data_IF_359093894866
#
_entry.id   IF_359093894866
#
_cell.length_a   1.000
_cell.length_b   1.000
_cell.length_c   1.000
_cell.angle_alpha   90.00
_cell.angle_beta   90.00
_cell.angle_gamma   90.00
#
_symmetry.space_group_name_H-M   'P 1'
#
loop_
_entity.id
_entity.type
_entity.pdbx_description
1 polymer ?
#
# COMPACT_ATOMS: atom_id res chain seq x y z
N UNK A 1 15.73 15.57 1.78
CA UNK A 1 15.24 15.07 0.84
C UNK A 1 14.00 16.12 0.63
N UNK A 2 13.05 16.02 1.13
CA UNK A 2 11.91 16.58 0.25
C UNK A 2 11.82 18.30 -0.02
N UNK A 3 13.12 18.83 0.27
CA UNK A 3 13.74 20.05 -0.30
C UNK A 3 14.84 20.08 -1.05
N UNK A 4 15.38 18.98 -1.56
CA UNK A 4 16.21 19.15 -2.79
C UNK A 4 14.94 19.07 -4.21
N UNK A 5 13.82 18.84 -3.97
CA UNK A 5 13.04 18.90 -5.32
C UNK A 5 13.62 19.94 -5.73
N UNK A 6 13.16 20.05 -7.45
CA UNK A 6 13.80 21.54 -8.10
C UNK A 6 12.29 22.61 -7.34
N UNK A 7 12.46 23.32 -7.89
CA UNK A 7 11.80 24.53 -7.53
C UNK A 7 10.54 24.39 -8.76
N UNK A 8 10.38 23.99 -9.62
CA UNK A 8 9.23 23.76 -10.64
C UNK A 8 8.68 22.13 -9.97
N UNK A 9 8.97 21.58 -9.85
CA UNK A 9 8.45 20.33 -9.13
C UNK A 9 7.73 20.45 -7.93
N UNK A 10 6.80 19.17 -7.13
CA UNK A 10 6.33 18.93 -6.38
C UNK A 10 6.54 17.63 -5.70
N UNK A 11 6.27 17.90 -4.12
CA UNK A 11 6.61 16.54 -2.77
C UNK A 11 5.14 15.96 -3.17
N UNK A 12 4.92 14.52 -3.52
CA UNK A 12 3.87 13.97 -3.36
C UNK A 12 3.24 13.57 -1.95
N UNK A 13 2.69 13.62 -0.80
CA UNK A 13 2.78 13.06 0.61
C UNK A 13 1.82 12.39 0.91
N UNK A 14 1.90 11.09 1.34
CA UNK A 14 1.03 10.41 2.44
C UNK A 14 0.38 11.04 3.53
N UNK A 15 -0.47 11.61 3.72
CA UNK A 15 -1.22 11.97 4.78
C UNK A 15 -1.51 11.47 6.00
N UNK A 16 -1.84 10.00 5.74
CA UNK A 16 -2.02 9.24 7.04
C UNK A 16 -0.96 8.73 7.57
N UNK A 17 0.29 8.87 7.16
CA UNK A 17 1.57 8.66 7.46
C UNK A 17 2.04 9.63 8.47
N UNK A 18 1.70 9.30 10.04
CA UNK A 18 2.12 10.63 11.23
C UNK A 18 3.67 11.00 10.75
N UNK A 19 4.59 10.12 10.61
CA UNK A 19 5.98 10.57 10.82
C UNK A 19 6.08 11.83 8.94
N UNK A 20 5.31 11.29 8.17
CA UNK A 20 5.06 12.55 6.99
C UNK A 20 4.47 13.36 7.41
N UNK A 21 3.21 12.98 8.10
CA UNK A 21 2.19 14.47 8.43
C UNK A 21 3.08 15.82 9.23
N UNK A 22 4.03 14.91 10.31
CA UNK A 22 5.06 16.04 11.28
C UNK A 22 6.19 16.34 10.27
N UNK A 23 6.42 16.33 9.48
CA UNK A 23 7.58 16.93 8.27
C UNK A 23 7.25 17.92 7.35
N UNK A 24 5.65 17.83 7.40
CA UNK A 24 5.45 18.52 5.95
C UNK A 24 4.96 19.84 6.52
N UNK A 25 5.54 20.94 7.45
CA UNK A 25 5.42 22.27 7.67
C UNK A 25 7.08 22.55 7.17
N UNK A 26 7.95 21.88 7.32
CA UNK A 26 9.13 22.07 6.88
C UNK A 26 10.08 21.56 5.61
N UNK A 27 8.54 21.03 4.92
CA UNK A 27 8.97 21.55 3.07
C UNK A 27 8.73 22.71 2.54
N UNK A 28 9.57 23.09 2.02
CA UNK A 28 9.49 24.99 1.62
C UNK A 28 9.11 24.42 -0.43
N UNK A 29 8.89 23.32 -0.75
CA UNK A 29 8.42 23.00 -1.76
C UNK A 29 6.56 22.89 -2.09
N UNK A 30 5.95 23.06 -3.70
CA UNK A 30 4.87 22.72 -3.37
C UNK A 30 4.55 21.04 -2.88
N UNK A 31 3.73 21.15 -2.01
CA UNK A 31 3.24 19.65 -1.73
C UNK A 31 1.95 19.11 -2.14
N UNK A 32 1.77 18.08 -2.85
CA UNK A 32 0.44 17.86 -3.18
C UNK A 32 0.26 16.36 -2.31
N UNK A 33 -0.94 16.43 -1.28
CA UNK A 33 -1.19 15.26 -0.08
C UNK A 33 -2.06 14.63 -0.76
N UNK A 34 -1.89 12.62 -0.17
CA UNK A 34 -2.80 12.09 -0.33
C UNK A 34 -3.28 11.09 0.78
N UNK A 35 -4.23 10.87 0.78
CA UNK A 35 -4.54 9.53 1.92
C UNK A 35 -5.84 8.75 1.84
N UNK A 36 -6.47 8.27 2.92
CA UNK A 36 -7.96 7.99 3.42
C UNK A 36 -8.24 9.07 4.19
N UNK A 37 -7.53 9.94 4.69
CA UNK A 37 -7.44 11.23 5.47
C UNK A 37 -8.19 11.89 4.92
N UNK A 38 -9.52 12.89 5.54
CA UNK A 38 -10.06 13.71 5.24
C UNK A 38 -9.33 14.89 4.56
N UNK A 39 -8.28 15.73 5.22
CA UNK A 39 -8.07 16.50 5.22
C UNK A 39 -6.43 16.44 3.93
N UNK A 40 -6.49 15.05 3.39
CA UNK A 40 -5.47 15.10 2.18
C UNK A 40 -6.16 15.90 0.84
N UNK A 41 -5.62 16.18 0.17
CA UNK A 41 -6.14 16.51 -1.18
C UNK A 41 -6.64 15.88 -2.45
N UNK A 42 -6.19 14.61 -2.31
CA UNK A 42 -6.46 13.55 -3.20
C UNK A 42 -6.52 12.15 -2.16
N UNK A 43 -8.12 12.21 -1.94
CA UNK A 43 -8.56 10.82 -1.08
C UNK A 43 -9.29 9.52 -2.06
N UNK A 44 -9.29 8.68 -1.25
CA UNK A 44 -9.86 7.30 -1.52
C UNK A 44 -11.15 7.08 -0.73
N UNK A 45 -12.30 7.41 -1.75
CA UNK A 45 -13.59 6.88 -0.87
C UNK A 45 -14.48 5.93 -0.99
N UNK A 46 -15.55 4.80 -0.19
CA UNK A 46 -16.38 3.49 -1.27
C UNK A 46 -15.15 2.97 -1.58
N UNK A 47 -14.60 2.25 -0.39
CA UNK A 47 -13.69 0.93 -0.54
C UNK A 47 -14.09 0.20 -0.46
N UNK A 48 -13.60 -1.16 -1.39
CA UNK A 48 -14.32 -2.51 -2.17
C UNK A 48 -13.30 -3.25 -2.08
N UNK A 49 -13.19 -4.21 -1.18
CA UNK A 49 -11.42 -5.71 -1.35
C UNK A 49 -12.56 -6.52 -1.54
N UNK A 50 -12.19 -7.50 -2.49
CA UNK A 50 -12.66 -8.89 -3.15
C UNK A 50 -11.74 -9.38 -3.66
N UNK A 51 -11.29 -10.42 -3.42
CA UNK A 51 -10.26 -10.88 -3.45
C UNK A 51 -8.76 -10.05 -3.73
N UNK A 52 -8.05 -10.46 -4.89
CA UNK A 52 -7.20 -9.55 -5.31
C UNK A 52 -7.33 -8.20 -5.71
N UNK A 53 -9.11 -7.75 -5.78
CA UNK A 53 -9.62 -6.41 -6.57
C UNK A 53 -9.43 -5.38 -5.76
N UNK A 54 -8.95 -4.20 -5.81
CA UNK A 54 -9.69 -3.45 -4.77
C UNK A 54 -9.99 -2.17 -5.71
N UNK A 55 -11.77 -1.90 -4.96
CA UNK A 55 -12.09 -0.54 -5.90
C UNK A 55 -12.48 0.23 -5.06
N UNK A 56 -12.24 1.79 -5.41
CA UNK A 56 -12.10 2.99 -4.49
C UNK A 56 -12.83 3.92 -5.61
N UNK A 57 -13.88 4.84 -5.05
CA UNK A 57 -14.03 6.43 -5.56
C UNK A 57 -12.68 7.52 -5.42
N UNK A 58 -12.18 7.67 -6.34
CA UNK A 58 -11.22 8.62 -6.12
C UNK A 58 -11.50 10.01 -6.31
N UNK A 59 -10.83 10.97 -5.19
CA UNK A 59 -11.67 12.23 -5.43
C UNK A 59 -10.20 13.12 -5.24
N UNK A 60 -10.16 14.41 -5.84
CA UNK A 60 -9.61 15.73 -5.61
C UNK A 60 -10.38 16.92 -4.77
N UNK A 61 -9.74 17.71 -3.80
CA UNK A 61 -10.42 18.42 -2.96
C UNK A 61 -12.06 18.60 -3.17
N UNK A 62 -12.43 17.28 -2.36
CA UNK A 62 -13.63 16.45 -2.43
C UNK A 62 -14.66 16.51 -3.43
N UNK A 63 -13.94 17.06 -4.82
CA UNK A 63 -14.53 16.66 -6.34
C UNK A 63 -13.95 14.86 -6.49
N UNK A 64 -15.01 14.42 -7.26
CA UNK A 64 -15.17 13.00 -7.41
C UNK A 64 -14.64 13.16 -8.87
N UNK A 65 -13.08 12.48 -8.63
CA UNK A 65 -12.95 12.24 -10.56
C UNK A 65 -13.46 10.96 -10.88
N UNK A 66 -13.65 9.77 -10.26
CA UNK A 66 -14.76 8.50 -10.65
C UNK A 66 -13.99 7.31 -9.83
N UNK A 67 -14.17 5.99 -10.52
CA UNK A 67 -14.17 4.67 -9.63
C UNK A 67 -13.20 4.06 -10.33
N UNK A 68 -11.94 3.70 -9.37
CA UNK A 68 -11.02 3.22 -9.66
C UNK A 68 -10.98 1.85 -9.48
N UNK A 69 -10.42 0.87 -10.25
CA UNK A 69 -10.83 -0.48 -10.02
C UNK A 69 -9.22 -1.33 -10.38
N UNK A 70 -8.59 -1.40 -9.37
CA UNK A 70 -7.04 -1.98 -9.48
C UNK A 70 -7.07 -3.75 -9.08
N UNK A 71 -6.15 -4.44 -10.00
CA UNK A 71 -5.82 -5.34 -10.04
C UNK A 71 -4.98 -6.01 -8.72
N UNK A 72 -4.86 -5.37 -7.70
CA UNK A 72 -3.83 -5.37 -6.48
C UNK A 72 -4.79 -5.66 -5.18
N UNK A 73 -4.55 -6.15 -4.74
CA UNK A 73 -5.35 -5.84 -2.76
C UNK A 73 -4.63 -5.06 -2.04
N UNK A 74 -5.57 -4.64 -1.08
CA UNK A 74 -4.89 -4.04 -0.05
C UNK A 74 -5.15 -2.72 -0.18
N UNK A 75 -5.25 -1.94 1.03
CA UNK A 75 -5.50 -0.65 1.37
C UNK A 75 -4.05 0.58 0.91
N UNK A 76 -2.34 -0.06 1.47
CA UNK A 76 -1.50 -0.02 1.08
C UNK A 76 -1.37 0.19 -0.93
N UNK A 77 -1.93 -0.47 -1.46
CA UNK A 77 -2.26 -0.23 -2.73
C UNK A 77 -2.85 0.78 -3.52
N UNK A 78 -3.96 1.00 -2.25
CA UNK A 78 -4.90 2.22 -2.92
C UNK A 78 -4.40 3.16 -2.67
N UNK A 79 -3.53 3.14 -1.67
CA UNK A 79 -2.58 4.83 -1.57
C UNK A 79 -1.10 5.08 -2.45
N UNK A 80 -1.00 3.86 -2.63
CA UNK A 80 -0.11 3.83 -4.22
C UNK A 80 -0.74 4.07 -5.40
N UNK A 81 -1.71 3.99 -5.42
CA UNK A 81 -2.55 4.31 -6.74
C UNK A 81 -2.98 5.85 -6.86
N UNK A 82 -3.05 6.12 -5.40
CA UNK A 82 -3.85 8.01 -4.91
C UNK A 82 -2.39 8.39 -5.28
N UNK A 83 -1.11 7.96 -5.20
CA UNK A 83 0.36 8.95 -5.03
C UNK A 83 0.58 9.13 -6.86
N UNK A 84 -0.21 7.67 -7.53
CA UNK A 84 0.38 7.88 -9.30
C UNK A 84 -0.97 8.53 -9.57
N UNK A 85 -2.38 8.93 -9.13
CA UNK A 85 -3.27 9.55 -9.72
C UNK A 85 -2.86 11.04 -9.51
N UNK A 86 -2.36 11.38 -8.41
CA UNK A 86 -2.16 13.08 -7.84
C UNK A 86 -0.77 13.20 -8.83
N UNK A 87 -0.03 12.52 -8.57
CA UNK A 87 0.94 12.69 -10.20
C UNK A 87 0.67 12.48 -11.26
N UNK A 88 0.11 12.13 -12.14
CA UNK A 88 -0.35 12.03 -13.23
C UNK A 88 -1.48 12.98 -13.35
N UNK A 89 -2.17 13.60 -12.50
CA UNK A 89 -3.52 14.56 -13.21
C UNK A 89 -2.28 16.22 -12.50
N UNK A 90 -1.43 16.34 -11.89
CA UNK A 90 -0.31 17.23 -11.83
C UNK A 90 0.47 17.29 -13.32
N UNK A 91 0.47 16.33 -13.79
CA UNK A 91 1.28 16.16 -15.10
C UNK A 91 0.23 16.53 -16.48
N UNK A 92 -0.84 16.73 -16.02
CA UNK A 92 -1.75 17.20 -17.35
C UNK A 92 -2.16 15.96 -18.00
N UNK A 93 -2.17 14.48 -16.97
CA UNK A 93 -2.82 13.50 -17.83
C UNK A 93 -4.59 13.42 -17.50
N UNK A 94 -4.95 12.93 -18.49
CA UNK A 94 -6.64 12.63 -18.36
C UNK A 94 -6.78 11.66 -17.72
N UNK A 95 -8.15 11.74 -16.77
CA UNK A 95 -8.32 10.81 -15.74
C UNK A 95 -8.79 9.26 -16.38
N UNK A 96 -9.40 9.21 -17.45
CA UNK A 96 -9.21 8.40 -18.16
C UNK A 96 -8.73 7.53 -18.58
N UNK A 97 -7.32 7.84 -19.19
CA UNK A 97 -5.94 7.09 -19.19
C UNK A 97 -5.37 6.74 -17.86
N UNK A 98 -5.53 7.49 -17.13
CA UNK A 98 -5.04 7.19 -15.62
C UNK A 98 -5.91 5.54 -14.84
N UNK A 99 -7.02 6.20 -15.04
CA UNK A 99 -7.91 4.38 -14.67
C UNK A 99 -7.71 3.43 -15.66
N UNK A 100 -7.55 3.76 -17.47
CA UNK A 100 -7.02 2.78 -17.79
C UNK A 100 -5.74 2.19 -17.54
N UNK A 101 -4.85 2.72 -16.98
CA UNK A 101 -3.53 2.66 -16.49
C UNK A 101 -3.62 1.48 -15.65
N UNK A 102 -4.02 1.99 -14.40
CA UNK A 102 -3.88 1.64 -13.22
C UNK A 102 -5.08 0.02 -13.41
N UNK A 103 -5.94 -0.27 -13.94
CA UNK A 103 -6.78 -1.24 -14.11
C UNK A 103 -5.65 -2.01 -14.69
N UNK A 104 -4.69 -2.03 -15.85
CA UNK A 104 -4.15 -2.98 -16.44
C UNK A 104 -3.23 -3.02 -15.35
N UNK A 105 -2.25 -2.51 -14.55
CA UNK A 105 -1.87 -3.07 -13.38
C UNK A 105 -1.47 -3.92 -12.72
N UNK A 106 -1.05 -4.87 -12.79
CA UNK A 106 -0.98 -6.76 -12.11
C UNK A 106 -0.15 -7.04 -10.73
N UNK A 107 0.57 -5.57 -10.76
CA UNK A 107 1.37 -6.03 -9.43
C UNK A 107 3.11 -6.33 -10.00
N UNK A 108 3.84 -6.11 -8.52
CA UNK A 108 4.69 -6.58 -9.01
C UNK A 108 5.36 -7.96 -8.58
N UNK A 109 6.37 -9.08 -9.21
CA UNK A 109 6.91 -10.15 -8.82
C UNK A 109 7.44 -10.01 -6.98
N UNK A 110 6.92 -11.20 -6.33
CA UNK A 110 7.15 -10.95 -4.95
C UNK A 110 6.61 -10.08 -4.09
N UNK A 111 5.64 -9.52 -4.97
CA UNK A 111 4.74 -8.05 -4.25
C UNK A 111 3.54 -8.76 -3.86
N UNK A 112 2.84 -9.35 -2.68
CA UNK A 112 1.20 -10.05 -3.20
C UNK A 112 1.23 -10.93 -4.61
N UNK A 113 2.46 -11.67 -4.63
CA UNK A 113 2.50 -12.25 -5.66
C UNK A 113 1.78 -13.90 -6.00
N UNK A 114 0.20 -14.10 -6.38
CA UNK A 114 -0.31 -15.46 -6.39
C UNK A 114 0.83 -16.46 -6.94
N UNK A 115 1.65 -17.27 -6.31
CA UNK A 115 1.77 -18.74 -7.15
C UNK A 115 0.77 -19.44 -7.52
N UNK A 116 -0.13 -19.61 -7.15
CA UNK A 116 -1.06 -20.83 -7.38
C UNK A 116 -2.32 -21.65 -6.63
N UNK A 117 -2.72 -22.33 -6.55
CA UNK A 117 -3.77 -22.64 -5.58
C UNK A 117 -4.06 -24.32 -5.82
N UNK A 118 -3.47 -25.48 -4.81
CA UNK A 118 -3.26 -26.53 -5.06
C UNK A 118 -3.60 -27.22 -3.73
N UNK A 119 -4.55 -27.82 -3.96
CA UNK A 119 -5.51 -27.97 -3.23
C UNK A 119 -6.35 -27.65 -2.40
N UNK A 120 -6.81 -26.70 -2.97
CA UNK A 120 -7.52 -25.50 -2.01
C UNK A 120 -6.81 -25.00 -1.45
N UNK A 121 -5.77 -24.77 -1.36
CA UNK A 121 -4.55 -23.74 -1.06
C UNK A 121 -4.30 -22.73 -1.77
N UNK A 122 -4.62 -21.33 -1.19
CA UNK A 122 -4.02 -20.42 -2.03
C UNK A 122 -2.42 -19.92 -1.18
N UNK A 123 -1.43 -19.94 -2.58
CA UNK A 123 -0.08 -19.72 -2.10
C UNK A 123 0.17 -17.94 -2.76
N UNK A 124 0.55 -17.72 -1.59
CA UNK A 124 1.03 -16.16 -2.14
C UNK A 124 2.63 -15.61 -1.64
N UNK A 125 2.84 -15.39 -2.27
CA UNK A 125 4.27 -15.19 -1.83
C UNK A 125 5.00 -13.30 -1.55
N UNK A 126 5.83 -12.94 -0.86
CA UNK A 126 5.50 -11.58 -0.69
C UNK A 126 6.98 -11.30 -0.01
N UNK A 127 7.59 -10.47 -0.80
CA UNK A 127 9.44 -9.82 0.05
C UNK A 127 8.98 -9.17 1.28
N UNK A 128 7.81 -8.88 2.13
CA UNK A 128 7.22 -8.14 2.95
C UNK A 128 8.84 -8.86 3.96
N UNK A 129 9.60 -7.55 4.53
CA UNK A 129 10.68 -7.82 5.17
C UNK A 129 10.41 -6.63 6.46
N UNK A 130 9.64 -5.95 7.06
CA UNK A 130 9.11 -4.64 7.63
C UNK A 130 7.58 -4.84 8.21
N UNK A 131 8.19 -4.78 9.35
CA UNK A 131 6.30 -4.64 10.32
C UNK A 131 5.25 -4.25 9.42
N UNK A 132 5.30 -3.22 9.01
CA UNK A 132 4.57 -2.88 8.29
C UNK A 132 3.70 -3.06 7.03
N UNK A 133 5.07 -4.00 6.30
CA UNK A 133 4.51 -4.38 5.34
C UNK A 133 3.58 -6.07 5.51
N UNK A 134 4.19 -6.70 6.67
CA UNK A 134 3.88 -7.61 6.75
C UNK A 134 2.50 -7.76 7.19
N UNK A 135 2.69 -6.37 7.83
CA UNK A 135 0.99 -6.44 8.46
C UNK A 135 -0.01 -6.15 7.79
N UNK A 136 0.32 -4.96 6.11
CA UNK A 136 -0.34 -4.42 5.21
C UNK A 136 -0.72 -6.09 4.43
N UNK A 137 -0.12 -7.16 3.84
CA UNK A 137 -0.19 -8.37 3.41
C UNK A 137 -0.84 -8.79 4.44
N UNK A 138 -0.95 -9.14 5.22
CA UNK A 138 -1.16 -10.25 6.22
C UNK A 138 -2.80 -9.60 6.18
N UNK A 139 -3.09 -8.06 6.50
CA UNK A 139 -4.58 -7.94 6.51
C UNK A 139 -4.64 -7.79 5.29
N UNK A 140 -4.60 -7.25 4.01
CA UNK A 140 -5.02 -7.69 2.51
C UNK A 140 -5.33 -9.08 2.30
N UNK A 141 -4.80 -10.08 2.87
CA UNK A 141 -4.89 -11.32 2.38
C UNK A 141 -6.83 -11.44 3.48
N UNK A 142 -6.76 -11.23 4.63
CA UNK A 142 -8.01 -11.53 5.83
C UNK A 142 -8.93 -10.72 5.22
N UNK A 143 -8.46 -9.10 4.28
CA UNK A 143 -9.94 -8.63 4.18
C UNK A 143 -10.13 -8.85 2.75
N UNK A 144 -9.66 -9.95 1.77
CA UNK A 144 -10.00 -10.31 0.41
C UNK A 144 -10.97 -11.80 0.65
N UNK A 145 -10.31 -12.51 1.69
CA UNK A 145 -10.51 -14.27 1.30
C UNK A 145 -10.93 -14.23 2.95
N UNK A 146 -12.57 -15.19 3.38
CA UNK A 146 -12.63 -15.84 4.20
C UNK A 146 -11.73 -17.04 4.58
N UNK A 147 -10.69 -17.32 4.68
CA UNK A 147 -9.61 -18.31 4.65
C UNK A 147 -8.86 -18.27 5.86
N UNK A 148 -8.52 -19.60 6.73
CA UNK A 148 -7.69 -20.02 7.39
C UNK A 148 -6.06 -19.16 7.11
N UNK A 149 -5.25 -18.06 7.64
CA UNK A 149 -4.60 -18.00 7.58
C UNK A 149 -2.87 -18.35 7.76
N UNK A 150 -2.14 -19.10 7.11
CA UNK A 150 -0.70 -20.13 7.70
C UNK A 150 0.61 -18.62 7.10
N UNK A 151 0.99 -18.10 8.18
CA UNK A 151 1.88 -17.73 7.65
C UNK A 151 3.28 -18.27 8.04
N UNK A 152 4.28 -18.17 6.85
CA UNK A 152 5.48 -18.93 6.51
C UNK A 152 6.49 -17.28 6.72
N UNK A 153 7.23 -17.18 7.63
CA UNK A 153 8.31 -15.90 7.72
C UNK A 153 9.23 -16.44 7.97
N UNK A 154 10.76 -15.87 7.30
CA UNK A 154 11.80 -15.20 7.33
C UNK A 154 12.20 -14.55 7.73
N UNK A 155 12.75 -13.97 8.93
CA UNK A 155 13.09 -12.97 9.41
C UNK A 155 14.64 -12.57 8.47
N UNK A 156 15.08 -11.04 7.87
CA UNK A 156 16.39 -10.50 7.27
C UNK A 156 16.91 -9.38 8.10
N UNK A 157 17.84 -10.12 8.42
CA UNK A 157 19.11 -9.08 9.11
C UNK A 157 18.69 -9.15 10.38
N UNK A 158 19.94 -9.59 11.05
CA UNK A 158 19.47 -9.47 12.99
C UNK A 158 19.31 -8.32 13.50
N UNK A 159 20.30 -7.28 13.28
CA UNK A 159 20.00 -5.56 13.16
C UNK A 159 18.19 -5.17 13.15
N UNK A 160 17.63 -5.42 12.16
CA UNK A 160 15.92 -5.17 12.14
C UNK A 160 15.01 -5.95 12.61
N UNK A 161 16.09 -7.60 12.85
CA UNK A 161 14.69 -8.08 13.32
C UNK A 161 14.76 -7.82 15.46
N UNK A 162 15.52 -8.26 15.83
CA UNK A 162 16.35 -7.09 17.10
C UNK A 162 15.76 -5.93 17.32
N UNK A 163 15.50 -4.43 16.46
CA UNK A 163 15.26 -3.16 16.43
C UNK A 163 13.25 -3.20 16.33
N UNK A 164 13.23 -4.40 15.34
CA UNK A 164 11.55 -4.29 15.67
C UNK A 164 10.90 -5.38 15.98
N UNK A 165 11.67 -6.17 17.24
CA UNK A 165 11.29 -7.78 17.66
C UNK A 165 9.35 -7.32 18.13
N UNK A 166 9.41 -6.45 18.78
CA UNK A 166 7.54 -6.22 19.44
C UNK A 166 6.86 -5.96 17.83
N UNK A 167 7.37 -5.49 17.00
CA UNK A 167 6.53 -4.72 16.14
C UNK A 167 6.31 -5.92 15.28
N UNK A 168 7.23 -6.65 14.88
CA UNK A 168 6.53 -7.67 14.31
C UNK A 168 5.90 -8.72 14.98
N UNK A 169 6.18 -9.59 16.25
CA UNK A 169 5.32 -9.83 16.90
C UNK A 169 3.89 -9.37 17.09
N UNK A 170 3.66 -8.33 17.27
CA UNK A 170 2.28 -7.66 17.09
C UNK A 170 1.96 -7.66 15.05
N UNK A 171 2.60 -7.78 14.45
CA UNK A 171 1.98 -7.78 12.61
C UNK A 171 1.26 -8.82 12.68
N UNK A 172 2.17 -10.18 13.32
CA UNK A 172 1.33 -11.25 13.05
C UNK A 172 0.12 -11.97 13.58
N UNK A 173 0.03 -11.25 14.84
CA UNK A 173 -1.05 -11.25 15.83
C UNK A 173 -2.83 -12.07 14.74
N UNK A 174 -2.41 -11.56 13.80
CA UNK A 174 -3.91 -11.75 12.99
C UNK A 174 -3.57 -13.28 11.90
N UNK A 175 -2.32 -13.72 12.08
CA UNK A 175 -2.25 -15.04 11.23
C UNK A 175 -2.91 -16.01 12.57
N UNK A 176 -3.64 -17.51 11.54
CA UNK A 176 -4.22 -18.22 12.45
C UNK A 176 -3.35 -19.25 12.66
N UNK A 177 -1.95 -19.27 12.27
CA UNK A 177 -1.16 -20.06 12.25
C UNK A 177 -0.13 -19.60 11.66
N UNK A 178 1.37 -19.64 12.38
CA UNK A 178 2.80 -18.77 12.18
C UNK A 178 3.64 -19.54 12.94
N UNK A 179 4.96 -19.77 11.27
CA UNK A 179 6.03 -20.41 11.45
C UNK A 179 7.05 -19.58 11.24
N UNK A 180 8.01 -19.43 11.67
CA UNK A 180 9.30 -18.63 11.77
C UNK A 180 9.83 -19.51 11.75
N UNK A 181 11.13 -18.77 10.78
CA UNK A 181 12.41 -19.99 10.47
C UNK A 181 13.49 -18.94 10.86
N UNK A 182 14.59 -19.41 11.01
CA UNK A 182 15.96 -18.87 11.23
C UNK A 182 16.29 -17.71 10.26
N UNK A 183 16.69 -16.60 11.01
CA UNK A 183 17.15 -14.95 10.68
C UNK A 183 17.87 -15.46 9.55
N UNK A 184 17.81 -15.03 8.12
CA UNK A 184 18.49 -14.60 6.90
C UNK A 184 19.58 -13.58 7.02
N UNK A 185 20.69 -13.38 7.69
CA UNK A 185 21.57 -12.62 7.77
C UNK A 185 21.73 -11.41 6.64
#
# INVERSE_FOLDING_TARGET
YANATPFYGAVVACVDEPMVKRILPDISRPVITYGFSGDAEFQADCREYREIRSTFLAKNRKKELGEINLNVPGAHNIKNALAAISLSIEMNIDFEIIQKGLKKYSGVKRRFEIKGIYDDVLIIDDYAHHPTEVSATLRAIKNGWRRRLVTIFQPHLFSRTKHFYEDFARSFLISDVLIITDVFP
#
